data_IF_425485266051
#
_entry.id   IF_425485266051
#
_cell.length_a   1.000
_cell.length_b   1.000
_cell.length_c   1.000
_cell.angle_alpha   90.00
_cell.angle_beta   90.00
_cell.angle_gamma   90.00
#
_symmetry.space_group_name_H-M   'P 1'
#
loop_
_entity.id
_entity.type
_entity.pdbx_description
1 polymer ?
#
# COMPACT_ATOMS: atom_id res chain seq x y z
N UNK A 1 -28.29 -11.37 -40.50
CA UNK A 1 -27.38 -10.64 -39.32
C UNK A 1 -25.89 -9.67 -40.08
N UNK A 2 -25.67 -9.12 -39.21
CA UNK A 2 -24.22 -8.82 -40.18
C UNK A 2 -22.83 -9.27 -39.28
N UNK A 3 -22.01 -9.07 -40.02
CA UNK A 3 -20.61 -10.12 -39.57
C UNK A 3 -20.79 -9.60 -38.42
N UNK A 4 -20.18 -8.53 -37.97
CA UNK A 4 -19.62 -7.95 -37.07
C UNK A 4 -20.91 -7.91 -36.01
N UNK A 5 -21.93 -7.46 -36.05
CA UNK A 5 -23.20 -8.07 -35.21
C UNK A 5 -22.78 -9.26 -34.53
N UNK A 6 -22.71 -10.57 -35.31
CA UNK A 6 -22.87 -11.57 -35.01
C UNK A 6 -21.48 -12.19 -34.19
N UNK A 7 -20.64 -11.48 -34.73
CA UNK A 7 -19.03 -11.83 -33.57
C UNK A 7 -19.11 -10.73 -32.35
N UNK A 8 -19.45 -9.64 -32.39
CA UNK A 8 -19.92 -9.01 -31.34
C UNK A 8 -20.17 -10.10 -30.47
N UNK A 9 -21.74 -10.51 -30.25
CA UNK A 9 -22.81 -10.91 -29.80
C UNK A 9 -21.64 -12.20 -29.31
N UNK A 10 -21.34 -13.15 -29.89
CA UNK A 10 -20.50 -14.03 -29.91
C UNK A 10 -19.60 -13.97 -28.59
N UNK A 11 -18.56 -12.89 -29.12
CA UNK A 11 -17.58 -12.47 -27.80
C UNK A 11 -18.36 -12.14 -26.28
N UNK A 12 -19.37 -11.11 -26.66
CA UNK A 12 -20.48 -10.83 -25.57
C UNK A 12 -20.29 -11.71 -24.80
N UNK A 13 -20.92 -13.18 -25.29
CA UNK A 13 -21.86 -14.16 -24.50
C UNK A 13 -20.70 -14.91 -23.87
N UNK A 14 -19.94 -15.01 -24.79
CA UNK A 14 -18.58 -15.91 -24.42
C UNK A 14 -17.84 -15.05 -23.07
N UNK A 15 -17.73 -13.57 -23.03
CA UNK A 15 -17.33 -12.81 -21.99
C UNK A 15 -17.64 -13.05 -21.01
N UNK A 16 -19.44 -13.34 -21.01
CA UNK A 16 -19.78 -12.75 -19.52
C UNK A 16 -20.26 -14.76 -19.20
N UNK A 17 -20.29 -15.93 -19.65
CA UNK A 17 -19.85 -17.18 -19.55
C UNK A 17 -18.29 -17.16 -18.69
N UNK A 18 -17.30 -16.52 -19.07
CA UNK A 18 -15.94 -16.53 -18.53
C UNK A 18 -16.00 -15.63 -17.05
N UNK A 19 -16.92 -14.37 -17.24
CA UNK A 19 -17.32 -14.12 -15.97
C UNK A 19 -18.45 -14.35 -14.59
N UNK A 20 -18.91 -15.29 -15.61
CA UNK A 20 -20.04 -15.68 -14.46
C UNK A 20 -18.89 -17.26 -14.21
N UNK A 21 -18.22 -17.97 -14.26
CA UNK A 21 -17.12 -18.72 -13.90
C UNK A 21 -16.45 -18.38 -13.19
N UNK A 22 -15.64 -16.82 -13.35
CA UNK A 22 -14.91 -15.99 -12.67
C UNK A 22 -15.23 -15.53 -11.06
N UNK A 23 -16.89 -15.65 -10.98
CA UNK A 23 -17.82 -15.65 -9.56
C UNK A 23 -17.81 -16.39 -8.79
N UNK A 24 -17.61 -17.80 -9.46
CA UNK A 24 -17.80 -19.19 -8.58
C UNK A 24 -17.19 -19.29 -7.69
N UNK A 25 -16.88 -20.21 -6.45
CA UNK A 25 -15.98 -20.17 -5.65
C UNK A 25 -14.61 -21.76 -6.05
N UNK A 26 -14.57 -21.43 -7.29
CA UNK A 26 -13.23 -22.64 -7.95
C UNK A 26 -11.88 -22.23 -8.11
N UNK A 27 -11.93 -21.22 -7.30
CA UNK A 27 -10.20 -20.76 -7.24
C UNK A 27 -9.94 -20.75 -5.57
N UNK A 28 -9.31 -22.02 -5.01
CA UNK A 28 -8.68 -22.82 -3.99
C UNK A 28 -10.20 -22.01 -2.71
N UNK A 29 -11.54 -22.23 -3.27
CA UNK A 29 -12.53 -21.99 -2.34
C UNK A 29 -13.38 -20.68 -2.42
N UNK A 30 -12.33 -19.21 -2.94
CA UNK A 30 -12.95 -18.26 -3.33
C UNK A 30 -12.88 -17.60 -4.84
N UNK A 31 -13.48 -16.72 -5.07
CA UNK A 31 -13.80 -16.24 -6.45
C UNK A 31 -12.30 -15.73 -6.95
N UNK A 32 -12.16 -16.09 -8.26
CA UNK A 32 -11.10 -15.38 -8.75
C UNK A 32 -10.42 -14.00 -9.11
N UNK A 33 -11.34 -13.12 -8.89
CA UNK A 33 -11.65 -11.65 -8.19
C UNK A 33 -10.42 -11.68 -7.19
N UNK A 34 -10.87 -12.36 -5.98
CA UNK A 34 -10.35 -12.43 -4.51
C UNK A 34 -9.21 -13.49 -4.55
N UNK A 35 -9.15 -14.34 -5.31
CA UNK A 35 -7.66 -15.36 -5.45
C UNK A 35 -6.38 -14.33 -6.03
N UNK A 36 -6.81 -13.57 -7.43
CA UNK A 36 -5.81 -13.16 -8.04
C UNK A 36 -6.06 -11.39 -6.96
N UNK A 37 -6.22 -11.36 -6.64
CA UNK A 37 -5.92 -9.95 -5.34
C UNK A 37 -4.98 -10.63 -4.39
N UNK A 38 -5.53 -11.56 -4.27
CA UNK A 38 -4.08 -12.14 -3.35
C UNK A 38 -3.24 -12.17 -3.44
N UNK A 39 -3.15 -13.19 -4.52
CA UNK A 39 -2.24 -13.50 -5.53
C UNK A 39 -0.99 -12.30 -5.74
N UNK A 40 -1.55 -11.50 -6.30
CA UNK A 40 -0.67 -9.98 -6.19
C UNK A 40 -0.19 -8.80 -5.17
N UNK A 41 -1.41 -9.28 -4.00
CA UNK A 41 -0.73 -8.75 -2.92
C UNK A 41 0.40 -9.28 -2.18
N UNK A 42 0.06 -10.54 -2.55
CA UNK A 42 1.56 -11.35 -1.83
C UNK A 42 3.03 -11.19 -2.73
N UNK A 43 2.68 -10.78 -4.02
CA UNK A 43 3.82 -10.56 -5.02
C UNK A 43 3.82 -8.96 -4.79
N UNK A 44 3.70 -8.04 -4.84
CA UNK A 44 3.77 -6.61 -4.06
C UNK A 44 3.96 -6.49 -3.04
N UNK A 45 3.98 -7.05 -1.82
CA UNK A 45 4.81 -7.71 -0.55
C UNK A 45 6.15 -7.83 -0.88
N UNK A 46 5.99 -9.23 -1.55
CA UNK A 46 7.31 -9.26 -1.50
C UNK A 46 8.32 -8.39 -2.18
N UNK A 47 7.83 -7.61 -3.44
CA UNK A 47 8.80 -6.71 -4.36
C UNK A 47 8.76 -5.55 -3.62
N UNK A 48 8.10 -4.69 -2.11
CA UNK A 48 8.15 -3.66 -1.42
C UNK A 48 9.24 -3.56 -0.21
N UNK A 49 9.56 -5.08 0.06
CA UNK A 49 10.72 -5.37 1.40
C UNK A 49 12.48 -4.15 1.19
N UNK A 50 11.90 -2.94 1.40
CA UNK A 50 13.01 -2.40 1.36
C UNK A 50 13.74 -1.77 2.52
N UNK A 51 13.10 -2.39 3.52
CA UNK A 51 13.17 -2.08 5.05
C UNK A 51 14.88 -2.26 5.72
N UNK A 52 15.25 -3.09 4.96
CA UNK A 52 16.86 -3.51 5.29
C UNK A 52 17.37 -1.78 4.58
N UNK A 53 17.44 -1.65 3.40
CA UNK A 53 17.77 -0.42 2.63
C UNK A 53 17.91 0.93 3.62
N UNK A 54 16.49 0.86 4.28
CA UNK A 54 16.44 2.01 4.90
C UNK A 54 17.22 2.51 5.67
N UNK A 55 17.25 1.35 6.97
CA UNK A 55 17.97 1.24 8.11
C UNK A 55 19.66 1.92 7.71
N UNK A 56 19.51 1.08 6.30
CA UNK A 56 21.06 1.70 6.04
C UNK A 56 21.05 2.79 5.59
N UNK A 57 20.21 3.63 5.37
CA UNK A 57 20.37 5.17 4.87
C UNK A 57 20.30 5.83 5.89
N UNK A 58 19.63 5.12 7.10
CA UNK A 58 19.57 5.90 8.42
C UNK A 58 20.58 6.40 9.09
N UNK A 59 21.94 5.42 8.90
CA UNK A 59 23.07 6.10 9.71
C UNK A 59 23.49 7.09 9.56
N UNK A 60 23.18 7.89 8.43
CA UNK A 60 23.59 9.46 7.91
C UNK A 60 23.08 10.35 8.39
N UNK A 61 22.13 9.88 9.40
CA UNK A 61 21.12 10.77 10.09
C UNK A 61 20.71 10.42 11.60
N UNK A 62 21.37 9.35 11.98
CA UNK A 62 21.10 8.93 13.37
C UNK A 62 21.72 9.63 14.30
N UNK A 63 22.86 10.94 14.13
CA UNK A 63 23.62 11.67 15.38
C UNK A 63 22.28 13.06 15.21
N UNK A 64 21.06 13.45 14.44
CA UNK A 64 20.49 14.54 14.25
C UNK A 64 19.80 14.24 15.23
N UNK A 65 19.58 15.23 16.24
CA UNK A 65 18.06 15.45 17.10
C UNK A 65 17.17 15.97 17.11
N UNK A 66 16.20 15.65 17.24
CA UNK A 66 14.83 16.47 16.90
C UNK A 66 13.84 16.98 18.49
N UNK A 67 12.70 17.10 18.59
CA UNK A 67 11.57 17.71 19.07
C UNK A 67 10.69 17.86 18.44
N UNK A 68 9.55 17.01 18.65
CA UNK A 68 8.28 17.41 18.01
C UNK A 68 6.72 17.28 18.99
N UNK A 69 6.13 17.92 18.34
CA UNK A 69 4.57 17.53 19.34
C UNK A 69 3.88 16.89 18.50
N UNK A 70 3.03 16.13 18.85
CA UNK A 70 2.05 15.13 18.61
C UNK A 70 0.70 15.56 19.05
N UNK A 71 -0.56 15.57 18.54
CA UNK A 71 -2.00 15.86 19.07
C UNK A 71 -2.37 14.30 18.57
N UNK A 72 -2.76 13.79 19.77
CA UNK A 72 -3.53 12.47 19.34
C UNK A 72 -5.02 12.27 19.39
N UNK A 73 -5.74 11.56 19.17
CA UNK A 73 -7.67 11.22 19.05
C UNK A 73 -7.91 11.74 20.64
N UNK A 74 -7.40 10.99 20.85
CA UNK A 74 -7.53 10.42 22.82
C UNK A 74 -6.23 10.07 23.17
N UNK A 75 -6.70 10.02 25.18
CA UNK A 75 -5.10 9.89 25.90
C UNK A 75 -4.85 8.63 25.57
N UNK A 76 -5.50 7.30 25.08
CA UNK A 76 -5.34 6.06 25.27
C UNK A 76 -4.32 5.99 23.79
N UNK A 77 -4.54 6.35 22.99
CA UNK A 77 -3.64 6.38 21.77
C UNK A 77 -2.20 7.48 22.20
N UNK A 78 -2.36 8.24 23.01
CA UNK A 78 -1.36 9.23 23.61
C UNK A 78 -0.20 8.33 24.80
N UNK A 79 -1.20 7.48 25.28
CA UNK A 79 -0.19 6.61 26.44
C UNK A 79 0.56 5.64 25.56
N UNK A 80 0.07 4.82 24.64
CA UNK A 80 0.58 3.78 24.04
C UNK A 80 1.46 4.78 22.94
N UNK A 81 1.46 5.80 22.61
CA UNK A 81 2.74 6.52 22.08
C UNK A 81 3.69 6.75 23.21
N UNK A 82 3.52 7.34 23.86
CA UNK A 82 4.67 7.33 25.01
C UNK A 82 5.24 5.71 25.24
N UNK A 83 4.29 5.30 25.09
CA UNK A 83 5.06 3.92 25.42
C UNK A 83 5.74 3.56 24.22
N UNK A 84 5.95 3.78 23.44
CA UNK A 84 6.34 2.88 22.08
C UNK A 84 7.97 3.71 22.00
N UNK A 85 7.80 5.29 22.23
CA UNK A 85 8.68 6.46 22.08
C UNK A 85 9.73 6.12 23.17
N UNK A 86 9.38 5.90 24.18
CA UNK A 86 10.04 5.38 25.56
C UNK A 86 10.94 3.82 25.02
N UNK A 87 10.00 3.26 25.27
CA UNK A 87 10.89 1.91 24.42
C UNK A 87 12.02 2.23 23.59
N UNK A 88 11.66 2.99 22.67
CA UNK A 88 12.42 3.56 21.62
C UNK A 88 13.76 4.33 22.20
N UNK A 89 13.99 5.06 23.05
CA UNK A 89 15.05 5.56 23.96
C UNK A 89 14.77 6.66 24.01
N UNK A 90 13.74 7.48 23.66
CA UNK A 90 13.07 8.90 23.72
C UNK A 90 12.57 9.70 24.95
N UNK A 91 13.37 10.76 24.89
CA UNK A 91 12.60 11.79 26.20
C UNK A 91 10.80 12.18 25.86
N UNK A 92 10.00 11.64 26.66
CA UNK A 92 8.56 11.99 26.31
C UNK A 92 7.93 12.66 27.86
N UNK A 93 7.18 13.83 27.19
CA UNK A 93 6.07 14.37 27.80
C UNK A 93 4.74 14.38 27.77
N UNK A 94 4.04 14.24 28.39
CA UNK A 94 2.75 13.89 27.80
C UNK A 94 1.55 14.82 28.12
N UNK A 95 0.96 16.00 28.11
CA UNK A 95 -0.37 17.13 28.76
C UNK A 95 -1.59 16.48 27.52
N UNK A 96 -2.39 15.85 28.42
CA UNK A 96 -3.28 15.37 28.02
C UNK A 96 -3.44 14.22 26.40
N UNK A 97 -3.88 14.86 25.69
CA UNK A 97 -3.96 14.23 24.10
C UNK A 97 -2.55 14.56 23.09
N UNK A 98 -1.81 15.55 24.12
CA UNK A 98 -0.41 15.92 23.24
C UNK A 98 1.05 15.40 23.94
N UNK A 99 1.16 14.54 23.35
CA UNK A 99 2.83 14.06 23.10
C UNK A 99 4.00 14.89 22.93
N UNK A 100 5.09 15.09 23.62
CA UNK A 100 6.31 15.95 22.97
C UNK A 100 7.68 14.74 23.27
N UNK A 101 7.98 14.88 22.13
CA UNK A 101 8.83 13.61 21.78
C UNK A 101 10.09 13.97 21.38
N UNK A 102 11.19 14.01 22.25
CA UNK A 102 12.60 14.66 21.70
C UNK A 102 13.68 13.31 21.86
N UNK A 103 14.66 13.51 20.86
CA UNK A 103 15.39 12.54 20.81
C UNK A 103 16.53 12.58 19.45
N UNK A 104 17.22 11.82 19.41
CA UNK A 104 18.25 11.45 18.34
C UNK A 104 17.39 10.76 17.03
N UNK A 105 17.99 11.21 16.11
CA UNK A 105 17.16 10.35 14.46
C UNK A 105 17.46 8.58 14.56
N UNK A 106 18.50 8.29 15.47
CA UNK A 106 19.24 6.57 15.97
C UNK A 106 17.38 5.74 16.70
N UNK A 107 16.76 6.69 16.94
CA UNK A 107 15.30 5.92 17.05
C UNK A 107 14.67 5.55 16.28
N UNK A 108 14.26 5.90 15.24
CA UNK A 108 14.13 5.34 14.24
C UNK A 108 13.97 4.27 13.18
N UNK A 109 15.30 3.46 13.99
CA UNK A 109 15.96 2.21 14.32
C UNK A 109 14.84 0.95 14.39
N UNK A 110 13.93 1.38 15.77
CA UNK A 110 12.55 0.73 16.22
C UNK A 110 11.28 1.19 15.94
N UNK A 111 11.19 2.26 14.85
CA UNK A 111 10.11 2.38 14.04
C UNK A 111 10.44 1.00 12.72
N UNK A 112 11.53 1.15 12.10
CA UNK A 112 11.93 0.22 11.14
C UNK A 112 12.00 -1.66 12.21
N UNK A 113 12.49 -1.53 12.82
CA UNK A 113 12.27 -2.97 14.00
C UNK A 113 10.72 -3.53 13.91
N UNK A 114 10.08 -2.26 14.37
CA UNK A 114 8.22 -2.73 14.09
C UNK A 114 8.18 -2.96 12.94
N UNK A 115 8.28 -2.30 11.68
CA UNK A 115 8.05 -2.38 10.60
C UNK A 115 8.57 -3.54 10.10
N UNK A 116 9.34 -3.91 10.24
CA UNK A 116 10.05 -4.98 9.89
C UNK A 116 9.48 -6.86 10.45
N UNK A 117 9.00 -6.75 11.68
CA UNK A 117 8.64 -7.35 12.72
C UNK A 117 7.32 -7.45 11.86
N UNK A 118 6.19 -6.35 11.55
CA UNK A 118 4.68 -6.19 11.34
C UNK A 118 5.00 -6.92 9.53
N UNK A 119 6.11 -6.96 9.03
CA UNK A 119 6.71 -7.12 7.72
C UNK A 119 6.13 -8.66 7.55
N UNK A 120 6.97 -9.46 8.28
CA UNK A 120 7.13 -10.69 8.97
C UNK A 120 5.90 -11.18 9.58
N UNK A 121 4.88 -11.12 9.79
CA UNK A 121 3.70 -11.40 10.59
C UNK A 121 3.74 -11.75 12.06
N UNK A 122 4.92 -11.48 12.60
CA UNK A 122 5.07 -11.40 14.05
C UNK A 122 4.13 -10.37 14.89
N UNK A 123 3.01 -11.43 15.24
CA UNK A 123 2.31 -10.94 16.18
C UNK A 123 2.80 -10.96 17.64
N UNK A 124 3.51 -11.95 17.97
CA UNK A 124 4.01 -12.36 19.64
C UNK A 124 4.96 -10.95 19.61
N UNK A 125 5.69 -10.89 18.75
CA UNK A 125 7.14 -9.45 19.25
C UNK A 125 6.48 -8.47 19.62
N UNK A 126 4.85 -7.65 18.97
CA UNK A 126 4.26 -6.21 19.56
C UNK A 126 3.62 -6.80 20.98
N UNK A 127 2.57 -8.07 21.25
CA UNK A 127 2.55 -8.42 22.40
C UNK A 127 3.15 -8.46 23.13
N UNK A 128 4.52 -9.09 22.95
CA UNK A 128 5.47 -9.18 24.50
C UNK A 128 6.33 -7.91 24.67
N UNK A 129 6.63 -6.99 23.00
CA UNK A 129 7.02 -5.91 23.63
C UNK A 129 6.17 -4.54 24.22
N UNK A 130 5.09 -4.15 23.41
CA UNK A 130 4.34 -3.78 24.03
C UNK A 130 2.72 -3.76 24.54
N UNK A 131 2.43 -4.71 24.44
CA UNK A 131 0.92 -5.03 24.48
C UNK A 131 0.01 -4.68 23.81
N UNK A 132 0.17 -4.43 22.71
CA UNK A 132 -0.74 -3.51 21.24
C UNK A 132 -0.59 -4.27 20.09
N UNK A 133 -1.23 -4.26 19.53
CA UNK A 133 -1.57 -4.71 18.18
C UNK A 133 -0.48 -4.25 17.08
N UNK A 134 0.57 -4.92 16.35
CA UNK A 134 1.10 -4.74 14.88
C UNK A 134 0.36 -3.50 14.19
N UNK A 135 -0.54 -3.51 13.85
CA UNK A 135 -1.58 -2.69 12.99
C UNK A 135 -1.58 -1.23 14.11
N UNK A 136 -2.02 -1.34 15.12
CA UNK A 136 -2.26 -0.06 16.34
C UNK A 136 -0.72 0.51 16.44
N UNK A 137 0.79 -0.34 16.74
CA UNK A 137 1.49 0.17 16.40
C UNK A 137 2.45 0.91 15.50
N UNK A 138 2.01 0.33 14.11
CA UNK A 138 2.52 1.17 12.51
C UNK A 138 1.63 2.36 12.60
N UNK A 139 0.13 2.31 13.28
CA UNK A 139 -0.44 3.47 12.85
C UNK A 139 0.05 4.64 13.66
N UNK A 140 0.40 4.41 14.78
CA UNK A 140 0.80 5.03 15.74
C UNK A 140 2.28 5.83 15.63
N UNK A 141 2.63 5.05 14.46
CA UNK A 141 4.41 5.49 13.87
C UNK A 141 4.04 5.89 13.05
N UNK A 142 3.25 5.45 12.14
CA UNK A 142 2.75 6.58 11.23
C UNK A 142 2.42 8.12 11.39
N UNK A 143 1.49 8.28 12.23
CA UNK A 143 1.01 9.46 12.53
C UNK A 143 1.59 10.37 13.46
N UNK A 144 2.99 9.34 14.26
CA UNK A 144 3.61 10.50 15.18
C UNK A 144 4.92 10.96 13.78
N UNK A 145 5.26 10.17 13.01
CA UNK A 145 6.43 10.38 12.33
C UNK A 145 5.82 11.72 11.19
N UNK A 146 4.78 11.38 10.53
CA UNK A 146 3.54 12.47 9.65
C UNK A 146 4.27 14.06 10.18
N UNK A 147 3.88 14.20 11.94
CA UNK A 147 4.28 15.38 12.39
C UNK A 147 5.63 15.68 12.29
N UNK A 148 6.49 14.40 12.75
CA UNK A 148 7.88 14.59 12.77
C UNK A 148 8.44 15.28 11.62
N UNK A 149 8.10 14.84 10.20
CA UNK A 149 8.47 15.34 9.35
C UNK A 149 7.67 16.69 9.03
N UNK A 150 6.93 16.86 9.03
CA UNK A 150 6.36 18.08 9.23
C UNK A 150 7.30 19.15 9.49
N UNK A 151 7.35 18.73 10.75
CA UNK A 151 7.88 19.85 11.78
C UNK A 151 9.99 19.84 11.02
N UNK A 152 10.53 18.51 11.02
CA UNK A 152 11.60 19.11 9.81
C UNK A 152 11.52 19.82 9.09
N UNK A 153 10.57 20.22 7.94
CA UNK A 153 10.40 21.28 7.19
C UNK A 153 10.07 22.91 7.67
N UNK A 154 9.21 22.50 8.49
CA UNK A 154 9.31 23.77 9.18
C UNK A 154 10.74 24.37 10.09
N UNK A 155 11.32 23.43 10.45
CA UNK A 155 12.93 23.94 10.50
C UNK A 155 13.91 24.07 9.76
N UNK A 156 13.39 23.93 8.40
CA UNK A 156 14.48 24.03 7.23
C UNK A 156 15.23 22.61 6.59
N UNK A 157 14.94 21.39 7.73
CA UNK A 157 15.65 20.48 7.76
C UNK A 157 15.24 19.58 6.51
N UNK A 158 15.10 19.86 5.34
CA UNK A 158 14.45 19.19 4.00
C UNK A 158 15.06 18.05 3.59
N UNK A 159 16.35 17.61 3.71
CA UNK A 159 16.37 16.29 3.51
C UNK A 159 16.15 15.24 4.49
N UNK A 160 16.22 15.75 5.89
CA UNK A 160 15.59 14.92 6.79
C UNK A 160 14.22 14.71 7.29
N UNK A 161 13.57 15.79 6.56
CA UNK A 161 12.15 15.62 6.35
C UNK A 161 11.45 14.23 5.25
N UNK A 162 12.07 14.72 4.09
CA UNK A 162 12.37 13.65 2.97
C UNK A 162 12.74 12.53 3.38
N UNK A 163 13.86 12.19 3.99
CA UNK A 163 14.01 11.04 4.44
C UNK A 163 12.98 10.18 4.99
N UNK A 164 12.45 10.70 6.31
CA UNK A 164 11.54 10.01 7.31
C UNK A 164 10.33 10.09 6.47
N UNK A 165 9.87 10.79 5.34
CA UNK A 165 8.67 10.69 4.69
C UNK A 165 8.26 9.98 3.50
N UNK A 166 9.56 9.45 2.84
CA UNK A 166 9.78 8.70 1.67
C UNK A 166 10.35 7.70 1.77
N UNK A 167 11.54 7.15 3.09
CA UNK A 167 12.01 6.10 3.50
C UNK A 167 11.65 5.75 4.66
N UNK A 168 11.08 6.18 5.45
CA UNK A 168 10.73 5.35 6.74
C UNK A 168 8.89 4.86 6.48
N UNK A 169 8.35 6.11 6.24
CA UNK A 169 7.23 6.30 6.34
C UNK A 169 6.70 5.54 4.73
N UNK A 170 7.17 6.11 3.96
CA UNK A 170 6.27 5.19 2.56
C UNK A 170 7.15 4.22 2.39
N UNK A 171 8.45 3.69 2.28
CA UNK A 171 8.30 2.46 1.74
C UNK A 171 8.71 1.67 3.24
N UNK A 172 8.99 1.75 4.14
CA UNK A 172 9.04 0.67 5.56
C UNK A 172 7.40 0.15 6.22
N UNK A 173 6.93 1.88 6.68
CA UNK A 173 5.61 1.70 7.54
C UNK A 173 4.43 1.50 6.81
N UNK A 174 4.54 1.92 5.71
CA UNK A 174 3.29 1.71 4.57
C UNK A 174 2.90 -0.05 4.32
N UNK A 175 3.99 -0.08 3.53
CA UNK A 175 4.22 -1.43 3.33
C UNK A 175 3.81 -2.63 4.41
N UNK A 176 4.66 -1.97 5.42
CA UNK A 176 4.45 -3.14 6.68
C UNK A 176 2.75 -3.83 6.96
N UNK A 177 2.28 -2.04 7.12
CA UNK A 177 0.95 -1.95 7.89
C UNK A 177 -0.05 -2.32 6.61
N UNK A 178 -0.07 -2.01 5.30
CA UNK A 178 -0.73 -2.45 4.42
C UNK A 178 -1.05 -3.94 4.03
N UNK A 179 0.54 -4.16 4.25
CA UNK A 179 0.46 -6.09 3.83
C UNK A 179 0.86 -7.20 5.40
N UNK A 180 0.22 -6.38 6.19
CA UNK A 180 0.33 -6.96 7.43
C UNK A 180 -0.82 -8.57 7.64
N UNK A 181 -0.39 -9.51 7.47
CA UNK A 181 -1.07 -10.94 7.62
C UNK A 181 -1.11 -10.90 6.35
N UNK A 182 -0.50 -10.76 5.15
CA UNK A 182 -0.59 -11.46 3.81
C UNK A 182 0.91 -11.90 4.11
N UNK A 183 0.92 -13.34 3.59
CA UNK A 183 2.48 -14.17 3.22
C UNK A 183 3.06 -13.60 1.72
N UNK A 184 4.30 -12.95 2.13
CA UNK A 184 5.42 -12.74 1.14
C UNK A 184 5.35 -13.89 -0.01
N UNK A 185 5.26 -13.53 -1.84
CA UNK A 185 5.71 -14.54 -2.69
C UNK A 185 6.27 -14.07 -3.68
N UNK A 186 7.72 -14.25 -4.13
CA UNK A 186 7.90 -13.95 -5.28
C UNK A 186 7.21 -14.02 -6.62
N UNK A 187 7.61 -13.21 -7.39
CA UNK A 187 6.43 -13.25 -8.96
C UNK A 187 6.94 -14.57 -9.31
N UNK A 188 5.95 -15.37 -10.17
CA UNK A 188 6.13 -16.46 -10.70
C UNK A 188 5.70 -16.77 -11.87
N UNK A 189 5.61 -17.93 -12.59
CA UNK A 189 4.46 -17.81 -13.99
C UNK A 189 3.26 -17.73 -14.28
N UNK A 190 2.13 -17.80 -12.69
CA UNK A 190 0.88 -18.02 -12.41
C UNK A 190 1.15 -16.75 -12.44
N UNK A 191 1.44 -15.74 -11.50
CA UNK A 191 1.36 -14.22 -11.44
C UNK A 191 1.67 -13.50 -12.95
N UNK A 192 2.77 -14.23 -13.94
CA UNK A 192 2.75 -13.44 -15.36
C UNK A 192 1.45 -13.78 -15.80
N UNK A 193 1.04 -15.12 -15.69
CA UNK A 193 -0.10 -15.49 -16.54
C UNK A 193 -1.87 -14.91 -16.14
N UNK A 194 -1.63 -14.43 -14.50
CA UNK A 194 -2.49 -13.67 -14.67
C UNK A 194 -2.39 -12.10 -15.03
N UNK A 195 -1.49 -11.29 -15.35
CA UNK A 195 -1.23 -10.47 -15.76
C UNK A 195 -1.61 -10.43 -17.44
N UNK A 196 -1.17 -11.28 -18.22
CA UNK A 196 -1.80 -11.65 -19.53
C UNK A 196 -2.95 -11.73 -19.77
N UNK A 197 -3.28 -12.33 -18.21
CA UNK A 197 -5.27 -13.11 -18.70
C UNK A 197 -5.73 -11.97 -18.60
N UNK A 198 -5.96 -10.44 -17.87
CA UNK A 198 -5.95 -9.01 -17.31
C UNK A 198 -5.79 -8.29 -18.66
N UNK A 199 -4.81 -8.70 -19.16
CA UNK A 199 -4.69 -7.29 -20.89
C UNK A 199 -5.31 -8.25 -21.61
N UNK A 200 -5.66 -9.42 -21.81
CA UNK A 200 -6.68 -10.10 -22.87
C UNK A 200 -7.98 -9.90 -22.50
N UNK A 201 -8.56 -10.31 -21.31
CA UNK A 201 -9.72 -9.97 -20.67
C UNK A 201 -10.15 -8.73 -21.07
N UNK A 202 -9.21 -7.34 -20.39
CA UNK A 202 -9.74 -5.99 -21.10
C UNK A 202 -9.94 -5.91 -22.37
N UNK A 203 -8.90 -6.21 -23.21
CA UNK A 203 -8.99 -5.70 -24.83
C UNK A 203 -10.29 -6.65 -25.07
N UNK A 204 -10.61 -7.99 -25.06
CA UNK A 204 -11.51 -8.82 -25.22
C UNK A 204 -13.03 -7.91 -25.01
N UNK A 205 -13.00 -7.48 -23.89
CA UNK A 205 -14.74 -6.99 -23.92
C UNK A 205 -14.71 -6.00 -24.53
N UNK A 206 -13.63 -4.89 -24.91
CA UNK A 206 -13.29 -4.05 -25.37
C UNK A 206 -14.11 -4.14 -26.89
N UNK A 207 -13.21 -5.06 -27.46
CA UNK A 207 -13.38 -5.33 -28.94
C UNK A 207 -14.87 -6.30 -29.30
N UNK A 208 -15.61 -6.92 -28.17
CA UNK A 208 -17.20 -7.20 -27.92
C UNK A 208 -17.99 -6.11 -28.05
N UNK A 209 -17.42 -4.81 -27.02
CA UNK A 209 -18.04 -3.83 -27.24
C UNK A 209 -17.97 -3.21 -29.18
N UNK A 210 -17.00 -2.90 -29.04
CA UNK A 210 -16.55 -2.27 -30.63
C UNK A 210 -17.41 -2.77 -31.40
N UNK A 211 -17.54 -4.05 -31.75
CA UNK A 211 -18.25 -4.93 -32.38
C UNK A 211 -19.78 -4.92 -32.69
N UNK A 212 -20.53 -4.99 -31.22
CA UNK A 212 -21.95 -5.08 -31.05
C UNK A 212 -22.00 -3.13 -31.87
N UNK A 213 -21.36 -2.39 -31.51
CA UNK A 213 -21.84 -1.05 -31.88
C UNK A 213 -21.80 -0.55 -33.48
N UNK A 214 -20.47 -1.19 -34.11
CA UNK A 214 -20.16 -1.23 -35.48
C UNK A 214 -21.30 -1.90 -36.24
N UNK A 215 -21.57 -3.24 -35.77
CA UNK A 215 -22.74 -4.09 -36.02
C UNK A 215 -24.27 -3.29 -36.19
N UNK A 216 -24.42 -2.54 -35.49
CA UNK A 216 -25.34 -1.46 -34.90
C UNK A 216 -25.56 -0.23 -36.05
N UNK A 217 -24.60 -0.24 -36.27
CA UNK A 217 -24.37 1.11 -37.68
C UNK A 217 -23.92 2.09 -36.92
N UNK A 218 -23.36 2.23 -35.75
CA UNK A 218 -22.08 3.36 -34.55
C UNK A 218 -20.96 2.86 -35.04
N UNK A 219 -20.78 3.70 -36.03
CA UNK A 219 -19.14 3.79 -36.24
C UNK A 219 -18.45 4.97 -35.79
N UNK A 220 -17.22 4.55 -35.27
CA UNK A 220 -16.36 5.65 -34.38
C UNK A 220 -15.46 5.95 -35.69
N UNK A 221 -16.33 7.07 -36.31
CA UNK A 221 -15.68 7.84 -37.48
C UNK A 221 -14.80 9.24 -36.63
N UNK A 222 -13.81 9.55 -37.27
CA UNK A 222 -13.19 10.70 -36.52
C UNK A 222 -14.40 12.27 -36.94
N UNK A 223 -14.09 12.64 -36.22
CA UNK A 223 -15.36 14.34 -36.02
C UNK A 223 -14.58 14.57 -37.45
N UNK A 224 -15.07 15.03 -38.76
CA UNK A 224 -14.60 15.81 -39.97
C UNK A 224 -14.03 17.19 -39.29
N UNK A 225 -12.91 17.34 -38.92
CA UNK A 225 -12.40 18.94 -39.00
C UNK A 225 -13.47 19.93 -39.99
N UNK A 226 -14.21 20.55 -38.93
CA UNK A 226 -14.72 21.87 -39.81
C UNK A 226 -13.82 22.60 -40.44
N UNK A 227 -13.33 23.17 -41.41
CA UNK A 227 -12.94 24.24 -42.15
C UNK A 227 -13.69 24.68 -41.88
N UNK A 228 -13.57 25.67 -41.50
CA UNK A 228 -14.32 27.34 -41.83
C UNK A 228 -13.93 27.61 -42.80
N UNK A 229 -14.89 28.34 -43.77
CA UNK A 229 -14.80 29.10 -44.94
C UNK A 229 -15.10 30.88 -44.22
#
# INVERSE_FOLDING_TARGET
>A
MNRSLTLGLLLTVSFFAVLAYMVTPSFDGENFLAYADLKFNQYAKASSYFIPDVKIGLEEYKDREFTFTVELKNSEDAEKTTLLYEKAGARVSVDNAKVTISGSMALLYSALEDADAAFNNDAAYFTEKYGISARETLYLWYTSLNVLAKQLEKEHRFEESLYVKNQVITRAIEPAYNFYGIEASPMDILGAGLLVFYVVYTLWWGFAIYYVFEGLGIKLTKAKEKKEV
#
